data_IF_535384448175
#
_entry.id   IF_535384448175
#
_cell.length_a   1.000
_cell.length_b   1.000
_cell.length_c   1.000
_cell.angle_alpha   90.00
_cell.angle_beta   90.00
_cell.angle_gamma   90.00
#
_symmetry.space_group_name_H-M   'P 1'
#
loop_
_entity.id
_entity.type
_entity.pdbx_description
1 polymer ?
#
# COMPACT_ATOMS: atom_id res chain seq x y z
N UNK A 1 -3.81 5.78 -20.12
CA UNK A 1 -3.54 5.63 -19.02
C UNK A 1 -4.54 5.61 -17.78
N UNK A 2 -4.09 4.12 -17.44
CA UNK A 2 -5.02 3.29 -16.47
C UNK A 2 -5.27 3.77 -15.43
N UNK A 3 -4.95 4.84 -14.67
CA UNK A 3 -4.86 5.04 -13.88
C UNK A 3 -5.71 7.15 -14.05
N UNK A 4 -6.57 7.21 -13.11
CA UNK A 4 -6.61 8.40 -12.42
C UNK A 4 -6.01 9.50 -11.68
N UNK A 5 -5.76 10.30 -11.16
CA UNK A 5 -5.19 10.93 -9.63
C UNK A 5 -6.04 12.11 -9.90
N UNK A 6 -6.64 12.07 -8.27
CA UNK A 6 -7.25 13.11 -7.86
C UNK A 6 -6.61 13.91 -6.52
N UNK A 7 -7.18 15.14 -6.43
CA UNK A 7 -6.69 15.82 -5.16
C UNK A 7 -8.12 15.80 -4.48
N UNK A 8 -8.26 14.86 -3.28
CA UNK A 8 -9.85 15.13 -2.21
C UNK A 8 -9.28 16.25 -1.06
N UNK A 9 -10.26 16.88 -1.04
CA UNK A 9 -10.72 17.56 0.39
C UNK A 9 -11.76 17.09 1.07
N UNK A 10 -11.38 16.83 2.12
CA UNK A 10 -13.15 16.33 3.20
C UNK A 10 -13.02 17.62 3.64
N UNK A 11 -14.44 17.83 3.78
CA UNK A 11 -14.85 18.59 5.09
C UNK A 11 -15.44 17.87 5.59
N UNK A 12 -15.36 17.58 7.31
CA UNK A 12 -16.24 17.22 8.46
C UNK A 12 -16.07 18.52 9.65
N UNK A 13 -17.01 19.64 9.50
CA UNK A 13 -17.16 20.41 10.67
C UNK A 13 -17.43 19.45 11.55
N UNK A 14 -17.07 20.02 12.85
CA UNK A 14 -17.10 19.20 14.30
C UNK A 14 -16.88 17.78 14.79
N UNK A 15 -16.27 16.94 13.51
CA UNK A 15 -16.38 16.09 13.64
C UNK A 15 -14.22 15.32 13.24
N UNK A 16 -14.40 14.25 13.90
CA UNK A 16 -12.84 13.77 13.85
C UNK A 16 -12.57 13.68 12.37
N UNK A 17 -11.45 13.04 12.22
CA UNK A 17 -10.84 12.67 10.95
C UNK A 17 -11.68 11.99 10.26
N UNK A 18 -12.28 11.54 9.14
CA UNK A 18 -12.90 10.84 8.35
C UNK A 18 -12.12 9.28 8.11
N UNK A 19 -12.62 8.30 8.20
CA UNK A 19 -11.68 7.03 7.73
C UNK A 19 -12.26 6.56 6.26
N UNK A 20 -10.43 6.22 6.08
CA UNK A 20 -10.64 5.91 4.79
C UNK A 20 -11.15 5.04 3.99
N UNK A 21 -12.10 4.16 4.80
CA UNK A 21 -13.06 3.11 4.21
C UNK A 21 -14.26 4.18 3.44
N UNK A 22 -14.84 5.19 4.28
CA UNK A 22 -15.72 6.10 4.16
C UNK A 22 -15.63 6.98 2.79
N UNK A 23 -14.28 6.96 3.03
CA UNK A 23 -13.44 8.25 1.55
C UNK A 23 -14.15 7.59 0.75
N UNK A 24 -13.39 5.65 0.44
CA UNK A 24 -13.10 4.96 -0.50
C UNK A 24 -14.77 4.73 -0.88
N UNK A 25 -15.64 4.67 -0.26
CA UNK A 25 -17.07 4.41 -0.72
C UNK A 25 -17.31 5.76 -1.48
N UNK A 26 -17.10 7.01 -0.86
CA UNK A 26 -18.24 8.06 -1.26
C UNK A 26 -17.02 8.43 -2.50
N UNK A 27 -16.10 8.02 -2.82
CA UNK A 27 -15.44 8.49 -3.97
C UNK A 27 -16.22 7.56 -4.77
N UNK A 28 -16.03 6.23 -5.14
CA UNK A 28 -16.34 5.32 -5.81
C UNK A 28 -17.90 5.47 -5.72
N UNK A 29 -18.99 6.16 -5.05
CA UNK A 29 -20.76 6.41 -5.57
C UNK A 29 -20.11 7.79 -6.44
N UNK A 30 -19.09 8.64 -5.88
CA UNK A 30 -19.46 9.87 -7.41
C UNK A 30 -18.61 9.40 -8.42
N UNK A 31 -18.13 8.61 -8.63
CA UNK A 31 -17.56 8.25 -10.11
C UNK A 31 -17.97 6.98 -10.42
N UNK A 32 -18.92 6.62 -10.16
CA UNK A 32 -19.85 5.23 -10.59
C UNK A 32 -18.65 4.29 -10.53
N UNK A 33 -18.17 3.96 -9.86
CA UNK A 33 -16.86 2.84 -9.40
C UNK A 33 -16.71 1.66 -8.41
N UNK A 34 -16.10 0.99 -8.80
CA UNK A 34 -16.23 0.14 -7.00
C UNK A 34 -15.28 0.77 -6.30
N UNK A 35 -15.41 0.40 -5.09
CA UNK A 35 -14.90 0.81 -4.26
C UNK A 35 -13.03 -0.15 -4.08
N UNK A 36 -12.76 -0.78 -4.74
CA UNK A 36 -11.82 -1.80 -4.79
C UNK A 36 -11.11 -1.28 -5.96
N UNK A 37 -11.10 -0.20 -6.61
CA UNK A 37 -10.18 0.54 -7.86
C UNK A 37 -9.38 1.79 -7.04
N UNK A 38 -10.22 2.21 -6.21
CA UNK A 38 -9.90 3.54 -5.55
C UNK A 38 -9.54 3.42 -4.34
N UNK A 39 -7.99 3.88 -4.31
CA UNK A 39 -6.79 3.54 -3.36
C UNK A 39 -6.71 5.30 -2.53
N UNK A 40 -7.16 5.89 -1.70
CA UNK A 40 -7.32 6.96 -0.67
C UNK A 40 -6.21 7.09 0.08
N UNK A 41 -5.00 7.82 -0.19
CA UNK A 41 -3.50 7.77 0.95
C UNK A 41 -3.45 9.72 0.94
N UNK A 42 -2.03 9.65 1.86
CA UNK A 42 -2.03 11.14 2.07
C UNK A 42 -2.77 12.11 2.54
N UNK A 43 -3.94 11.52 3.81
CA UNK A 43 -4.84 12.22 4.04
C UNK A 43 -4.07 13.09 5.16
N UNK A 44 -4.37 14.25 5.35
CA UNK A 44 -3.75 15.19 6.26
C UNK A 44 -4.66 16.12 6.81
N UNK A 45 -4.89 16.31 8.15
CA UNK A 45 -5.91 17.20 8.52
C UNK A 45 -5.35 18.41 9.20
N UNK A 46 -6.24 19.68 8.73
CA UNK A 46 -5.68 21.20 9.03
C UNK A 46 -5.83 21.45 10.29
N UNK A 47 -4.99 22.19 11.07
CA UNK A 47 -4.52 22.39 12.11
C UNK A 47 -6.30 23.39 12.34
N UNK A 48 -6.41 22.68 13.53
CA UNK A 48 -8.11 23.38 14.16
C UNK A 48 -9.51 22.24 13.81
N UNK A 49 -9.02 21.57 12.55
CA UNK A 49 -9.95 20.36 12.74
C UNK A 49 -10.63 20.85 11.34
N UNK A 50 -11.81 20.71 11.05
CA UNK A 50 -12.70 20.40 10.01
C UNK A 50 -12.61 19.97 8.91
N UNK A 51 -11.63 20.35 8.25
CA UNK A 51 -10.97 19.86 7.08
C UNK A 51 -9.47 18.70 7.02
N UNK A 52 -10.13 17.97 6.13
CA UNK A 52 -8.61 17.27 5.58
C UNK A 52 -8.45 17.41 4.16
N UNK A 53 -6.87 17.39 4.04
CA UNK A 53 -6.74 17.46 2.13
C UNK A 53 -5.42 16.27 2.37
N UNK A 54 -6.32 15.29 0.80
CA UNK A 54 -5.39 14.08 0.45
C UNK A 54 -5.61 13.66 -0.67
N UNK A 55 -4.82 12.52 -1.70
CA UNK A 55 -4.98 12.24 -2.77
C UNK A 55 -5.71 10.59 -2.61
N UNK A 56 -6.31 10.35 -3.67
CA UNK A 56 -6.82 9.39 -4.48
C UNK A 56 -6.29 8.64 -5.71
N UNK A 57 -6.08 7.78 -5.73
CA UNK A 57 -5.60 7.18 -7.19
C UNK A 57 -7.37 6.12 -7.20
N UNK A 58 -7.46 5.88 -8.46
CA UNK A 58 -8.38 5.69 -9.19
C UNK A 58 -7.94 4.69 -10.56
N UNK A 59 -8.25 3.31 -10.14
CA UNK A 59 -7.96 2.06 -11.63
C UNK A 59 -8.90 2.16 -12.63
N UNK A 60 -8.58 1.52 -14.00
CA UNK A 60 -9.70 1.11 -14.14
C UNK A 60 -9.98 -0.30 -14.02
N UNK A 61 -9.07 -1.13 -13.64
CA UNK A 61 -9.54 -2.33 -13.35
C UNK A 61 -8.50 -2.99 -11.91
N UNK A 62 -8.83 -3.69 -11.70
CA UNK A 62 -7.95 -4.14 -9.75
C UNK A 62 -6.64 -4.70 -10.52
N UNK A 63 -6.71 -5.29 -11.96
CA UNK A 63 -5.42 -6.11 -11.97
C UNK A 63 -4.26 -4.95 -12.48
N UNK A 64 -4.70 -3.84 -13.11
CA UNK A 64 -4.05 -2.17 -12.59
C UNK A 64 -3.37 -2.26 -11.42
N UNK A 65 -4.17 -1.98 -10.43
CA UNK A 65 -4.19 -1.47 -9.33
C UNK A 65 -2.72 -2.28 -8.48
N UNK A 66 -3.35 -3.90 -8.68
CA UNK A 66 -2.15 -4.77 -7.84
C UNK A 66 -0.92 -4.63 -8.83
N UNK A 67 -0.23 -4.51 -9.78
CA UNK A 67 0.84 -3.96 -10.95
C UNK A 67 1.39 -3.27 -10.25
N UNK A 68 0.75 -1.80 -10.44
CA UNK A 68 1.11 -0.54 -10.75
C UNK A 68 1.81 0.03 -9.03
N UNK A 69 0.04 -0.49 -7.98
CA UNK A 69 0.64 0.43 -6.56
C UNK A 69 1.87 -0.39 -5.94
N UNK A 70 2.30 0.30 -4.52
CA UNK A 70 3.12 -0.41 -3.74
C UNK A 70 2.43 -1.33 -3.11
N UNK A 71 3.05 -2.88 -2.82
CA UNK A 71 2.72 -3.73 -2.27
C UNK A 71 1.82 -3.66 -0.45
N UNK A 72 2.51 -2.58 -0.03
CA UNK A 72 2.18 -1.93 1.37
C UNK A 72 1.21 -1.54 1.22
N UNK A 73 0.99 -0.54 0.36
CA UNK A 73 -1.10 -0.19 0.17
C UNK A 73 -1.77 -1.06 -0.02
N UNK A 74 -1.46 -2.13 -1.18
CA UNK A 74 -2.43 -3.36 -1.51
C UNK A 74 -3.29 -4.33 0.31
N UNK A 75 -1.75 -4.52 1.04
CA UNK A 75 -1.97 -5.20 2.29
C UNK A 75 -2.88 -4.57 2.99
N UNK A 76 -2.50 -3.09 3.29
CA UNK A 76 -3.55 -1.86 4.07
C UNK A 76 -4.87 -2.03 3.75
N UNK A 77 -5.15 -2.30 2.16
CA UNK A 77 -6.44 -2.31 2.30
C UNK A 77 -7.36 -3.76 1.79
N UNK A 78 -6.51 -5.24 2.11
CA UNK A 78 -7.08 -6.37 2.02
C UNK A 78 -6.93 -6.80 0.98
N UNK A 79 -5.99 -6.65 0.06
CA UNK A 79 -6.21 -7.09 -1.37
C UNK A 79 -4.88 -7.95 -1.69
N UNK A 80 -4.20 -7.47 -0.81
CA UNK A 80 -2.75 -8.42 -0.75
C UNK A 80 -2.20 -9.27 0.78
N UNK A 81 -1.74 -10.54 0.88
CA UNK A 81 -1.40 -10.83 2.01
C UNK A 81 0.04 -10.39 2.28
N UNK A 82 0.56 -9.86 3.51
CA UNK A 82 1.66 -9.36 3.76
C UNK A 82 2.69 -10.83 3.46
N UNK A 83 3.61 -10.67 2.53
CA UNK A 83 5.14 -11.45 2.62
C UNK A 83 5.73 -11.31 3.66
N UNK A 84 6.07 -12.84 4.53
CA UNK A 84 7.04 -12.15 5.78
C UNK A 84 8.10 -12.58 4.83
N UNK A 85 9.06 -11.51 4.70
CA UNK A 85 10.16 -11.73 4.44
C UNK A 85 11.23 -11.34 5.82
N UNK A 86 12.29 -12.50 6.23
CA UNK A 86 13.46 -12.05 7.35
C UNK A 86 13.63 -10.93 7.15
N UNK A 87 13.86 -10.84 8.66
CA UNK A 87 14.73 -9.05 8.76
C UNK A 87 15.57 -8.74 8.17
N UNK A 88 16.44 -7.76 8.42
CA UNK A 88 16.99 -7.16 7.56
C UNK A 88 18.68 -7.44 7.94
N UNK A 89 18.38 -7.89 9.48
CA UNK A 89 19.38 -8.82 9.98
C UNK A 89 19.63 -9.93 9.44
N UNK A 90 18.91 -11.11 9.37
CA UNK A 90 18.77 -12.50 8.97
C UNK A 90 19.23 -12.43 7.29
N UNK A 91 19.12 -11.37 6.51
CA UNK A 91 19.20 -11.18 5.10
C UNK A 91 20.83 -11.23 5.06
N UNK A 92 21.53 -10.07 5.76
CA UNK A 92 22.75 -9.85 6.26
C UNK A 92 23.85 -11.07 6.45
N UNK A 93 23.26 -11.74 7.67
CA UNK A 93 23.95 -12.92 8.25
C UNK A 93 24.03 -13.74 7.40
N UNK A 94 23.02 -14.10 6.43
CA UNK A 94 22.82 -14.84 5.37
C UNK A 94 23.82 -14.61 4.18
N UNK A 95 23.88 -13.43 3.80
CA UNK A 95 24.72 -13.09 2.55
C UNK A 95 25.91 -13.27 3.55
N UNK A 96 26.32 -13.04 4.29
CA UNK A 96 28.00 -12.74 4.72
C UNK A 96 27.81 -14.29 5.13
N UNK A 97 27.27 -15.29 5.29
CA UNK A 97 27.42 -16.63 5.62
C UNK A 97 27.96 -17.31 4.05
N UNK A 98 27.29 -16.85 3.02
CA UNK A 98 27.02 -17.24 1.73
C UNK A 98 28.23 -16.40 0.80
N UNK A 99 29.22 -15.39 1.51
CA UNK A 99 30.38 -14.88 0.85
C UNK A 99 31.44 -16.32 1.20
N UNK A 100 31.29 -16.97 2.53
CA UNK A 100 32.28 -17.49 2.81
C UNK A 100 32.57 -19.04 2.27
N UNK A 101 31.48 -19.73 1.25
CA UNK A 101 31.12 -20.48 0.73
C UNK A 101 31.66 -20.57 -1.17
N UNK A 102 31.75 -21.33 -1.76
CA UNK A 102 31.93 -21.29 -3.22
C UNK A 102 30.86 -22.30 -3.95
N UNK A 103 30.55 -22.14 -5.57
CA UNK A 103 30.24 -22.92 -6.32
C UNK A 103 28.85 -23.86 -5.44
N UNK A 104 28.74 -25.26 -5.75
CA UNK A 104 27.73 -25.83 -5.60
C UNK A 104 27.44 -25.51 -3.33
N UNK A 105 28.54 -25.60 -2.96
CA UNK A 105 28.15 -24.91 -1.53
C UNK A 105 27.47 -23.66 -1.09
N UNK A 106 26.99 -23.00 -2.03
CA UNK A 106 26.22 -21.96 -1.74
C UNK A 106 24.86 -21.94 -1.76
N UNK A 107 24.39 -23.13 -2.14
CA UNK A 107 22.89 -23.54 -2.41
C UNK A 107 22.61 -23.99 -0.91
N UNK A 108 23.82 -24.82 -0.49
CA UNK A 108 22.98 -25.23 0.84
C UNK A 108 23.08 -24.34 2.14
N UNK A 109 23.84 -23.38 2.23
CA UNK A 109 23.84 -21.97 2.82
C UNK A 109 22.48 -21.47 2.72
N UNK A 110 22.26 -21.19 1.13
CA UNK A 110 20.92 -20.51 1.27
C UNK A 110 19.87 -21.17 1.53
N UNK A 111 19.84 -22.34 1.33
CA UNK A 111 18.23 -23.11 1.76
C UNK A 111 18.18 -22.93 3.67
N UNK A 112 18.91 -22.44 4.41
CA UNK A 112 18.88 -21.59 5.62
C UNK A 112 17.51 -20.86 5.67
N UNK A 113 16.41 -21.21 6.13
CA UNK A 113 15.46 -20.41 7.13
C UNK A 113 15.04 -19.13 6.19
N UNK A 114 13.73 -19.36 5.92
CA UNK A 114 12.62 -18.22 5.17
C UNK A 114 12.62 -17.13 6.58
#
# INVERSE_FOLDING_TARGET
>A
MHVWWTVVEVLHPGRPTVPKADIREKIAKMYKTTPDVVIPFGFQSAIGGGKTKGFALIYDTLDYAKKFEPKYRLIRMGLAQKVDKGGRKQRKERRNRQKKVRGIKKATVSAGKK
#
